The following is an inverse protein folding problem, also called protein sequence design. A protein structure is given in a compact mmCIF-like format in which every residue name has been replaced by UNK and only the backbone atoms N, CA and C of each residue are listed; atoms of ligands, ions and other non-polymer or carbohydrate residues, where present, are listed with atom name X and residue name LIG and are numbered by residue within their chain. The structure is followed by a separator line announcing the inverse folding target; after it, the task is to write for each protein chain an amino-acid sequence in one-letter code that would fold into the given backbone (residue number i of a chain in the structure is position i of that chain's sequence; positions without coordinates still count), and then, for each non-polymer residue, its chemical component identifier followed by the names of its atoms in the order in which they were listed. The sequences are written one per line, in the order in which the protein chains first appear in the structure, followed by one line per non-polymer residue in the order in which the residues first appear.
data_IF_866888552556
#
_entry.id   IF_866888552556
#
_cell.length_a   1.000
_cell.length_b   1.000
_cell.length_c   1.000
_cell.angle_alpha   90.00
_cell.angle_beta   90.00
_cell.angle_gamma   90.00
#
_symmetry.space_group_name_H-M   'P 1'
#
loop_
_entity.id
_entity.type
_entity.pdbx_description
1 polymer ?
#
# COMPACT_ATOMS: atom_id res chain seq x y z
N UNK A 1 15.11 -18.07 16.58
CA UNK A 1 14.29 -17.80 15.62
C UNK A 1 13.80 -16.35 15.11
N UNK A 2 13.58 -16.20 13.99
CA UNK A 2 13.62 -14.51 13.79
C UNK A 2 12.11 -14.47 13.94
N UNK A 3 11.68 -13.23 14.92
CA UNK A 3 10.33 -12.57 15.14
C UNK A 3 9.66 -12.04 13.99
N UNK A 4 10.67 -10.87 13.58
CA UNK A 4 10.15 -10.31 12.58
C UNK A 4 11.73 -9.92 11.42
N UNK A 5 10.90 -10.11 9.65
CA UNK A 5 11.60 -9.10 8.99
C UNK A 5 11.14 -8.24 8.49
N UNK A 6 12.22 -7.17 8.59
CA UNK A 6 11.90 -5.45 8.25
C UNK A 6 12.52 -5.58 6.49
N UNK A 7 11.75 -5.49 5.53
CA UNK A 7 11.98 -5.59 3.93
C UNK A 7 12.09 -4.27 3.68
N UNK A 8 13.26 -3.79 3.29
CA UNK A 8 13.34 -1.90 3.18
C UNK A 8 13.74 -2.19 1.45
N UNK A 9 12.56 -1.99 0.23
CA UNK A 9 13.52 -1.47 -0.95
C UNK A 9 13.92 -0.40 -0.82
N UNK A 10 15.19 -0.59 -1.43
CA UNK A 10 15.83 0.69 -2.04
C UNK A 10 16.08 0.94 -3.43
N UNK A 11 15.84 1.94 -3.88
CA UNK A 11 15.95 2.67 -4.67
C UNK A 11 16.27 4.40 -5.16
N UNK A 12 17.25 5.03 -5.31
CA UNK A 12 17.72 6.35 -5.50
C UNK A 12 16.89 6.95 -3.97
N UNK A 13 17.93 6.94 -2.93
CA UNK A 13 17.78 7.09 -1.40
C UNK A 13 18.75 7.69 -0.60
N UNK A 14 19.38 7.46 -0.83
CA UNK A 14 20.93 8.44 -0.24
C UNK A 14 20.79 8.71 0.95
N UNK A 15 20.06 9.93 0.45
CA UNK A 15 19.82 10.77 1.99
C UNK A 15 18.38 10.33 2.85
N UNK A 16 18.02 9.29 2.82
CA UNK A 16 17.01 8.49 3.62
C UNK A 16 17.62 6.77 4.50
N UNK A 17 17.78 6.52 4.06
CA UNK A 17 18.13 5.21 3.68
C UNK A 17 18.54 5.24 5.19
N UNK A 18 19.82 5.71 5.72
CA UNK A 18 20.48 5.64 6.75
C UNK A 18 19.57 5.46 7.92
N UNK A 19 18.92 6.95 7.61
CA UNK A 19 17.61 6.96 9.10
C UNK A 19 16.74 6.22 9.38
N UNK A 20 16.32 5.44 7.85
CA UNK A 20 15.13 4.03 8.08
C UNK A 20 15.67 3.38 8.81
N UNK A 21 16.91 2.67 8.49
CA UNK A 21 17.35 1.50 9.31
C UNK A 21 17.83 1.76 10.40
N UNK A 22 18.32 3.39 10.98
CA UNK A 22 18.38 3.48 12.24
C UNK A 22 17.32 3.21 13.32
N UNK A 23 15.95 3.76 12.57
CA UNK A 23 14.67 3.93 13.07
C UNK A 23 14.21 2.45 13.28
N UNK A 24 14.92 1.33 12.48
CA UNK A 24 14.48 -0.45 12.89
C UNK A 24 15.10 -0.57 14.38
N UNK A 25 16.75 -0.33 14.48
CA UNK A 25 17.15 -0.71 15.19
C UNK A 25 16.72 0.13 16.87
N UNK A 26 15.96 1.17 16.38
CA UNK A 26 15.78 1.61 17.87
C UNK A 26 14.31 1.17 18.15
N UNK A 27 13.73 0.28 17.70
CA UNK A 27 12.12 -0.04 17.68
C UNK A 27 12.02 -1.25 18.79
N UNK A 28 12.76 -1.15 19.60
CA UNK A 28 12.34 -1.58 21.00
C UNK A 28 13.02 -3.03 20.83
N UNK A 29 13.24 -3.80 19.83
CA UNK A 29 13.58 -5.46 19.56
C UNK A 29 15.12 -5.69 19.87
N UNK A 30 15.15 -7.04 20.55
CA UNK A 30 16.23 -7.10 20.50
C UNK A 30 17.22 -8.06 18.91
N UNK A 31 18.21 -7.39 19.05
CA UNK A 31 18.73 -7.76 17.26
C UNK A 31 18.74 -9.26 16.83
N UNK A 32 18.55 -10.30 17.95
CA UNK A 32 18.15 -11.65 18.08
C UNK A 32 16.89 -12.21 17.63
N UNK A 33 16.00 -11.45 17.49
CA UNK A 33 14.34 -11.22 17.27
C UNK A 33 14.02 -10.45 15.99
N UNK A 34 14.75 -9.90 15.23
CA UNK A 34 14.91 -9.26 14.23
C UNK A 34 15.82 -9.50 12.91
N UNK A 35 15.32 -9.32 11.71
CA UNK A 35 16.26 -9.20 10.45
C UNK A 35 15.42 -7.55 9.76
N UNK A 36 16.55 -7.17 8.97
CA UNK A 36 16.62 -6.35 8.15
C UNK A 36 16.74 -6.49 7.11
N UNK A 37 15.87 -6.77 5.66
CA UNK A 37 16.51 -7.12 4.61
C UNK A 37 16.21 -5.95 3.56
N UNK A 38 17.28 -5.65 3.23
CA UNK A 38 17.71 -4.58 2.22
C UNK A 38 17.53 -4.82 1.24
N UNK A 39 16.80 -4.89 -0.11
CA UNK A 39 16.50 -4.93 -1.64
C UNK A 39 16.38 -3.37 -2.59
N UNK A 40 18.34 -3.91 -2.88
CA UNK A 40 18.72 -2.79 -4.02
C UNK A 40 17.97 -3.69 -4.99
N UNK A 41 17.21 -2.47 -5.71
CA UNK A 41 16.65 -2.47 -6.65
C UNK A 41 17.00 -2.21 -8.20
N UNK A 42 18.47 -2.05 -8.37
CA UNK A 42 19.49 -1.41 -9.15
C UNK A 42 19.18 -0.09 -9.11
N UNK A 43 19.86 0.72 -7.81
CA UNK A 43 19.79 2.04 -7.25
C UNK A 43 21.02 2.39 -7.80
N UNK A 44 20.67 3.73 -8.75
CA UNK A 44 21.68 4.80 -9.43
C UNK A 44 22.65 5.45 -8.60
N UNK A 45 22.20 5.89 -7.28
CA UNK A 45 23.06 6.30 -6.40
C UNK A 45 24.04 5.82 -5.07
N UNK A 46 24.60 6.14 -4.35
CA UNK A 46 25.20 5.82 -3.02
C UNK A 46 24.46 5.13 -2.23
N UNK A 47 23.03 4.83 -2.52
CA UNK A 47 22.47 4.11 -1.30
C UNK A 47 22.94 3.04 -0.41
N UNK A 48 23.51 1.96 -1.32
CA UNK A 48 24.10 0.69 -0.88
C UNK A 48 25.44 1.14 -0.09
N UNK A 49 25.83 1.93 -0.66
CA UNK A 49 27.70 2.31 -0.04
C UNK A 49 27.48 2.85 1.09
N UNK A 50 26.46 3.86 1.18
CA UNK A 50 25.76 4.64 2.77
C UNK A 50 25.54 3.56 3.62
N UNK A 51 24.81 2.48 3.01
CA UNK A 51 24.39 1.24 4.05
C UNK A 51 25.90 0.98 4.41
N UNK A 52 26.64 -0.05 3.34
CA UNK A 52 27.69 -0.61 3.71
C UNK A 52 28.43 -0.07 5.06
N UNK A 53 28.86 1.47 4.48
CA UNK A 53 29.64 2.62 5.83
C UNK A 53 29.17 2.87 7.06
N UNK A 54 27.75 2.84 7.11
CA UNK A 54 27.30 3.41 8.21
C UNK A 54 26.93 2.08 9.47
N UNK A 55 26.83 0.85 8.52
CA UNK A 55 26.15 -0.58 9.34
C UNK A 55 27.27 -1.49 9.26
N UNK A 56 28.51 -1.49 8.94
CA UNK A 56 29.32 -2.55 8.49
C UNK A 56 29.35 -3.38 9.27
N UNK A 57 29.51 -4.52 8.53
CA UNK A 57 29.26 -6.28 9.15
C UNK A 57 28.09 -6.29 10.21
N UNK A 58 27.23 -5.40 9.87
CA UNK A 58 25.89 -5.79 10.92
C UNK A 58 24.91 -7.35 10.64
N UNK A 59 25.12 -7.77 11.37
CA UNK A 59 24.67 -9.26 11.60
C UNK A 59 23.30 -9.35 11.39
N UNK A 60 22.26 -8.23 11.76
CA UNK A 60 21.28 -8.27 11.31
C UNK A 60 20.32 -7.53 9.95
N UNK A 61 21.74 -7.23 9.40
CA UNK A 61 21.49 -6.38 7.88
C UNK A 61 22.17 -7.34 6.85
N UNK A 62 20.82 -7.75 5.99
CA UNK A 62 20.91 -8.66 4.67
C UNK A 62 20.58 -7.73 3.52
N UNK A 63 22.11 -7.48 2.51
CA UNK A 63 21.25 -6.63 1.37
C UNK A 63 21.43 -7.83 -0.03
N UNK A 64 20.65 -7.55 -0.74
CA UNK A 64 20.14 -8.46 -1.82
C UNK A 64 20.04 -7.57 -3.12
N UNK A 65 21.02 -7.50 -3.99
CA UNK A 65 20.68 -6.69 -5.25
C UNK A 65 20.31 -7.34 -6.48
N UNK A 66 19.00 -6.74 -7.07
CA UNK A 66 18.37 -7.58 -8.22
C UNK A 66 18.67 -6.10 -9.11
N UNK A 67 18.19 -6.90 -10.65
CA UNK A 67 17.75 -5.86 -11.68
C UNK A 67 16.77 -5.18 -10.88
N UNK A 68 15.83 -3.88 -11.67
CA UNK A 68 14.79 -3.16 -11.14
C UNK A 68 13.82 -3.99 -11.73
N UNK A 69 12.74 -3.98 -11.00
CA UNK A 69 11.44 -4.38 -11.00
C UNK A 69 10.51 -3.67 -10.33
N UNK A 70 10.55 -2.32 -10.06
CA UNK A 70 10.45 -1.80 -9.11
C UNK A 70 9.60 -1.78 -7.60
N UNK A 71 9.05 -1.21 -7.14
CA UNK A 71 8.61 -0.86 -5.40
C UNK A 71 8.37 -2.41 -5.02
N UNK A 72 7.09 -3.11 -5.77
CA UNK A 72 6.38 -4.65 -5.40
C UNK A 72 7.26 -5.53 -5.74
N UNK A 73 8.28 -5.56 -6.94
CA UNK A 73 8.99 -6.40 -7.16
C UNK A 73 10.51 -6.41 -6.02
N UNK A 74 10.74 -5.44 -5.25
CA UNK A 74 12.08 -5.58 -4.38
C UNK A 74 10.89 -6.05 -3.00
N UNK A 75 10.32 -5.46 -3.03
CA UNK A 75 9.48 -6.24 -1.61
C UNK A 75 8.66 -7.66 -1.79
N UNK A 76 8.55 -8.32 -3.34
CA UNK A 76 8.45 -9.58 -2.88
C UNK A 76 10.11 -10.28 -2.88
N UNK A 77 10.80 -9.90 -3.37
CA UNK A 77 12.23 -10.69 -3.00
C UNK A 77 12.40 -10.66 -1.74
N UNK A 78 12.47 -9.38 -1.07
CA UNK A 78 12.78 -9.28 0.41
C UNK A 78 11.70 -10.76 1.33
N UNK A 79 10.18 -10.62 1.00
CA UNK A 79 9.07 -11.83 1.21
C UNK A 79 9.89 -13.16 0.97
N UNK A 80 10.37 -13.23 0.17
CA UNK A 80 11.13 -14.99 -0.54
C UNK A 80 12.39 -14.87 0.29
N UNK A 81 12.93 -14.29 0.77
CA UNK A 81 13.90 -14.16 1.42
C UNK A 81 13.83 -14.26 3.22
N UNK A 82 12.85 -14.14 3.30
CA UNK A 82 12.58 -13.52 5.14
C UNK A 82 12.17 -14.83 5.43
N UNK A 83 12.69 -14.91 7.16
CA UNK A 83 12.64 -15.88 8.40
C UNK A 83 12.25 -15.93 9.25
N UNK A 84 11.24 -14.57 9.30
CA UNK A 84 10.76 -13.70 11.03
C UNK A 84 9.33 -14.42 10.68
N UNK A 85 8.52 -14.52 11.66
CA UNK A 85 7.50 -14.86 11.99
C UNK A 85 6.49 -13.85 10.83
N UNK A 86 6.64 -12.31 11.32
CA UNK A 86 5.99 -12.07 10.89
C UNK A 86 6.71 -10.49 10.14
N UNK A 87 6.19 -10.15 9.18
CA UNK A 87 6.77 -9.05 7.67
C UNK A 87 6.35 -7.99 8.37
N UNK A 88 7.16 -6.97 8.12
CA UNK A 88 7.11 -5.51 7.99
C UNK A 88 7.73 -4.82 6.82
N UNK A 89 6.48 -4.30 5.64
CA UNK A 89 7.39 -3.63 4.72
C UNK A 89 7.50 -1.85 4.99
N UNK A 90 8.80 -1.49 4.88
CA UNK A 90 8.84 -0.09 5.45
C UNK A 90 9.79 0.64 3.90
N UNK A 91 9.21 1.61 3.61
CA UNK A 91 9.86 2.67 2.52
C UNK A 91 11.29 2.94 3.03
N UNK A 92 11.85 3.33 2.02
CA UNK A 92 13.36 3.59 2.70
C UNK A 92 13.88 5.27 3.04
N UNK A 93 12.36 5.93 2.67
CA UNK A 93 12.06 7.34 2.96
C UNK A 93 11.68 7.46 4.46
N UNK A 94 10.67 6.54 4.78
CA UNK A 94 9.68 6.27 6.25
C UNK A 94 10.84 6.20 7.22
N UNK A 95 10.14 6.43 8.31
CA UNK A 95 10.59 6.40 10.05
C UNK A 95 9.77 5.25 10.32
N UNK A 96 10.48 4.17 11.50
CA UNK A 96 9.35 3.83 12.79
C UNK A 96 9.20 4.80 13.89
N UNK A 97 8.24 4.82 14.65
CA UNK A 97 8.14 5.38 16.10
C UNK A 97 9.19 4.22 17.19
N UNK A 98 10.28 4.91 17.72
CA UNK A 98 11.14 4.32 18.66
C UNK A 98 10.25 3.46 19.45
N UNK A 99 10.65 1.94 20.01
CA UNK A 99 10.44 1.09 20.96
C UNK A 99 8.89 0.19 20.81
N UNK A 100 8.30 1.04 19.44
CA UNK A 100 6.96 0.77 19.12
C UNK A 100 7.03 -1.29 18.87
N UNK A 101 8.41 -1.65 17.81
CA UNK A 101 7.48 -3.13 17.58
C UNK A 101 7.51 -3.72 18.94
N UNK A 102 8.23 -3.84 19.60
CA UNK A 102 8.01 -4.59 20.48
C UNK A 102 6.74 -5.01 21.19
N UNK A 103 6.05 -4.19 21.25
CA UNK A 103 4.62 -3.85 21.95
C UNK A 103 3.60 -4.85 20.66
N UNK A 104 3.86 -4.02 19.35
CA UNK A 104 2.77 -4.62 18.02
C UNK A 104 3.36 -5.97 17.81
N UNK A 105 4.77 -6.77 17.92
CA UNK A 105 4.77 -7.84 17.89
C UNK A 105 4.07 -8.67 19.02
N UNK A 106 4.02 -8.52 20.28
CA UNK A 106 3.69 -8.67 21.17
C UNK A 106 2.11 -9.12 21.17
N UNK A 107 1.31 -7.71 20.62
CA UNK A 107 0.01 -8.07 20.12
C UNK A 107 -0.49 -8.73 18.99
N UNK A 108 0.38 -9.18 18.16
CA UNK A 108 0.30 -9.73 16.77
C UNK A 108 0.49 -11.35 17.50
N UNK A 109 1.37 -11.44 18.09
CA UNK A 109 1.64 -13.24 18.45
C UNK A 109 0.13 -13.22 19.45
N UNK A 110 0.17 -12.57 20.39
CA UNK A 110 -1.17 -12.91 21.43
C UNK A 110 -3.01 -12.82 20.48
N UNK A 111 -2.73 -12.11 19.45
CA UNK A 111 -4.33 -12.27 19.17
C UNK A 111 -3.95 -13.20 18.00
N UNK A 112 -2.81 -13.83 17.54
CA UNK A 112 -2.79 -14.82 16.65
C UNK A 112 -2.79 -14.01 15.05
N UNK A 113 -2.52 -12.61 14.85
CA UNK A 113 -3.46 -11.95 13.47
C UNK A 113 -2.34 -12.80 12.51
N UNK A 114 -3.07 -12.97 11.19
CA UNK A 114 -2.89 -12.50 10.06
C UNK A 114 -2.04 -10.79 9.10
N UNK A 115 -2.79 -10.58 9.77
CA UNK A 115 -2.65 -9.18 9.50
C UNK A 115 -2.91 -8.21 11.19
N UNK A 116 -1.72 -7.58 11.38
CA UNK A 116 -2.42 -6.23 12.55
C UNK A 116 -1.60 -5.10 11.64
N UNK A 117 -2.77 -4.33 12.04
CA UNK A 117 -2.86 -2.84 11.26
C UNK A 117 -2.13 -2.07 12.50
N UNK A 118 -1.25 -0.70 12.11
CA UNK A 118 -1.27 0.08 13.62
C UNK A 118 -1.54 1.63 12.75
N UNK A 119 -1.34 2.07 13.60
CA UNK A 119 -1.28 3.96 13.29
C UNK A 119 -0.03 4.47 12.35
N UNK A 120 -0.34 5.49 11.39
CA UNK A 120 1.01 6.28 10.87
C UNK A 120 0.38 7.67 11.29
N UNK A 121 1.71 8.52 10.88
CA UNK A 121 1.38 9.84 10.28
C UNK A 121 2.02 10.03 9.01
N UNK A 122 1.72 11.24 8.21
CA UNK A 122 2.16 12.12 7.50
C UNK A 122 3.20 13.01 7.61
N UNK A 123 4.62 13.43 7.88
CA UNK A 123 4.97 14.34 7.73
C UNK A 123 5.94 15.21 6.96
N UNK A 124 6.12 16.40 6.83
CA UNK A 124 6.90 17.14 5.88
C UNK A 124 8.36 17.17 6.09
N UNK A 125 9.01 17.71 5.29
CA UNK A 125 10.83 17.86 6.04
C UNK A 125 11.04 18.42 6.57
N UNK A 126 9.70 19.13 7.20
CA UNK A 126 10.46 19.59 8.61
C UNK A 126 9.82 18.99 9.69
N UNK A 127 9.35 18.02 9.35
CA UNK A 127 8.98 16.93 10.89
C UNK A 127 7.60 17.60 11.17
N UNK A 128 6.89 18.38 10.50
CA UNK A 128 5.36 19.08 10.59
C UNK A 128 4.05 17.99 10.39
N UNK A 129 3.34 17.52 11.00
CA UNK A 129 2.39 16.39 11.24
C UNK A 129 1.64 16.96 9.69
N UNK A 130 1.40 16.10 8.71
CA UNK A 130 0.23 16.56 7.89
C UNK A 130 -1.35 15.86 7.91
N UNK A 131 -0.99 14.68 8.73
CA UNK A 131 -2.05 13.83 8.22
C UNK A 131 -1.86 12.96 9.73
N UNK A 132 -3.00 12.22 10.45
CA UNK A 132 -2.46 11.02 11.19
C UNK A 132 -3.77 10.20 10.68
N UNK A 133 -3.67 8.61 10.81
CA UNK A 133 -4.33 7.20 10.82
C UNK A 133 -4.26 6.41 11.62
N UNK A 134 -5.51 6.34 12.56
CA UNK A 134 -5.34 5.52 13.96
C UNK A 134 -6.53 4.86 13.63
N UNK A 135 -5.98 3.42 13.34
CA UNK A 135 -7.65 2.61 13.61
C UNK A 135 -7.19 1.77 14.53
N UNK A 136 -8.81 1.54 15.29
CA UNK A 136 -8.94 0.42 16.36
C UNK A 136 -9.36 -1.09 16.07
N UNK A 137 -9.39 -1.83 16.38
CA UNK A 137 -10.53 -2.82 16.26
C UNK A 137 -11.20 -3.30 17.83
N UNK A 138 -11.23 -2.15 18.75
CA UNK A 138 -11.86 -2.26 19.74
C UNK A 138 -11.68 -3.56 21.01
N UNK A 139 -10.35 -4.38 20.72
CA UNK A 139 -10.12 -5.61 21.63
C UNK A 139 -10.64 -6.95 20.51
N UNK A 140 -11.29 -6.27 19.52
CA UNK A 140 -12.00 -7.46 18.31
C UNK A 140 -11.01 -8.49 17.35
N UNK A 141 -10.87 -9.43 17.14
CA UNK A 141 -10.32 -9.90 15.90
C UNK A 141 -11.66 -9.89 14.89
N UNK A 142 -11.31 -9.43 14.05
CA UNK A 142 -12.34 -9.56 12.20
C UNK A 142 -11.91 -10.35 11.35
N UNK A 143 -12.58 -11.14 10.13
CA UNK A 143 -11.67 -11.27 9.25
C UNK A 143 -11.56 -9.79 8.23
N UNK A 144 -10.54 -9.84 7.58
CA UNK A 144 -10.76 -8.69 6.46
C UNK A 144 -11.71 -8.28 6.16
N UNK A 145 -12.62 -9.03 5.43
CA UNK A 145 -13.80 -8.47 5.06
C UNK A 145 -14.57 -7.59 5.97
N UNK A 146 -14.86 -7.85 7.31
CA UNK A 146 -15.52 -7.70 8.49
C UNK A 146 -14.52 -6.35 8.77
N UNK A 147 -13.87 -6.25 9.25
CA UNK A 147 -12.57 -4.94 9.24
C UNK A 147 -13.00 -3.90 8.00
N UNK A 148 -12.61 -4.53 6.71
CA UNK A 148 -12.64 -3.08 5.88
C UNK A 148 -14.01 -2.61 5.79
N UNK A 149 -15.13 -3.43 6.01
CA UNK A 149 -16.51 -2.96 5.68
C UNK A 149 -17.08 -1.75 6.91
N UNK A 150 -16.22 -2.10 8.27
CA UNK A 150 -16.76 -1.35 9.62
C UNK A 150 -15.50 -0.38 9.71
N UNK A 151 -14.30 -0.41 9.95
CA UNK A 151 -13.05 0.24 10.15
C UNK A 151 -12.86 0.58 9.07
N UNK A 152 -12.24 0.41 7.99
CA UNK A 152 -11.70 0.55 6.75
C UNK A 152 -10.06 0.29 7.12
N UNK A 153 -9.06 -0.04 5.91
CA UNK A 153 -7.53 -0.10 6.36
C UNK A 153 -6.80 0.74 5.90
N UNK A 154 -6.05 1.77 6.30
CA UNK A 154 -4.83 2.33 5.28
C UNK A 154 -4.74 1.74 4.13
N UNK A 155 -4.93 1.97 3.12
CA UNK A 155 -4.43 1.02 1.52
C UNK A 155 -2.73 1.28 1.49
N UNK A 156 -2.08 1.99 2.42
CA UNK A 156 -0.17 1.48 2.60
C UNK A 156 -0.09 0.08 3.08
N UNK A 157 0.71 -0.28 2.39
CA UNK A 157 1.36 -1.40 3.23
C UNK A 157 2.25 -1.95 4.49
N UNK A 158 2.93 -0.38 4.77
CA UNK A 158 4.07 -0.13 5.39
C UNK A 158 3.66 0.31 6.95
N UNK A 159 2.25 0.16 6.98
CA UNK A 159 1.53 0.55 8.62
C UNK A 159 1.18 -0.85 8.91
N UNK A 160 1.70 -2.05 9.10
CA UNK A 160 1.26 -3.33 8.97
C UNK A 160 1.88 -4.55 9.43
N UNK A 161 1.67 -5.44 10.51
CA UNK A 161 2.52 -6.61 10.20
C UNK A 161 1.70 -7.79 9.35
N UNK A 162 2.47 -8.38 8.56
CA UNK A 162 1.71 -9.71 8.19
C UNK A 162 2.32 -10.73 8.24
N UNK A 163 1.53 -11.59 8.91
CA UNK A 163 1.88 -13.21 9.19
C UNK A 163 2.70 -13.45 8.23
N UNK A 164 3.62 -14.01 7.92
CA UNK A 164 4.81 -15.05 7.00
C UNK A 164 4.37 -15.84 6.35
N UNK A 165 3.93 -16.90 6.77
CA UNK A 165 2.93 -18.25 6.55
C UNK A 165 1.69 -17.74 5.91
N UNK A 166 1.01 -17.20 6.38
CA UNK A 166 -0.49 -16.37 5.71
C UNK A 166 -0.45 -16.09 4.09
N UNK A 167 0.70 -15.25 4.23
CA UNK A 167 1.20 -14.36 2.74
C UNK A 167 1.62 -15.49 1.96
N UNK A 168 2.72 -16.48 2.56
CA UNK A 168 3.27 -17.45 1.61
C UNK A 168 2.20 -18.87 1.01
N UNK A 169 1.24 -19.23 2.26
CA UNK A 169 0.21 -20.24 1.99
C UNK A 169 -0.82 -19.70 0.95
N UNK A 170 -1.35 -17.99 0.62
CA UNK A 170 -2.17 -17.62 0.01
C UNK A 170 -1.70 -17.23 -1.24
N UNK A 171 0.20 -17.51 -1.29
CA UNK A 171 0.37 -16.63 -2.95
C UNK A 171 0.85 -15.14 -3.04
N UNK A 172 0.34 -14.56 -1.52
CA UNK A 172 0.14 -13.04 -1.40
C UNK A 172 1.46 -12.32 -2.18
N UNK A 173 1.82 -11.91 -3.39
CA UNK A 173 2.78 -11.13 -3.58
C UNK A 173 2.30 -9.94 -4.24
N UNK A 174 3.36 -8.84 -3.87
CA UNK A 174 3.18 -7.08 -5.02
C UNK A 174 2.89 -7.92 -6.36
N UNK A 175 2.35 -6.97 -7.43
CA UNK A 175 2.29 -7.03 -8.84
C UNK A 175 3.50 -5.84 -9.18
N UNK A 176 4.53 -6.48 -9.65
CA UNK A 176 5.75 -6.01 -10.18
C UNK A 176 5.60 -4.83 -11.23
N UNK A 177 6.43 -3.52 -10.93
CA UNK A 177 6.31 -2.52 -11.95
C UNK A 177 4.91 -1.44 -12.21
N UNK A 178 4.57 -1.77 -11.40
CA UNK A 178 2.75 -0.90 -11.11
C UNK A 178 2.83 0.18 -10.39
N UNK A 179 2.04 0.97 -10.66
CA UNK A 179 1.82 1.95 -9.35
C UNK A 179 0.33 1.25 -8.73
N UNK A 180 0.11 2.06 -7.29
CA UNK A 180 -0.77 1.46 -6.28
C UNK A 180 -0.50 -0.90 -6.52
N UNK A 181 0.33 -0.54 -5.82
CA UNK A 181 0.84 -2.34 -5.91
C UNK A 181 -0.06 -2.58 -4.25
N UNK A 182 0.58 -1.43 -3.25
CA UNK A 182 -0.38 -1.32 -2.18
C UNK A 182 -1.92 -1.85 -1.85
N UNK A 183 -2.74 -1.20 -3.11
CA UNK A 183 -3.90 -1.23 -2.75
C UNK A 183 -4.33 -2.54 -3.90
N UNK A 184 -3.88 -2.94 -4.46
CA UNK A 184 -3.97 -4.10 -5.26
C UNK A 184 -3.44 -5.42 -4.38
N UNK A 185 -2.51 -5.37 -3.87
CA UNK A 185 -2.06 -6.27 -2.40
C UNK A 185 -3.07 -6.43 -1.42
N UNK A 186 -3.08 -5.45 -0.99
CA UNK A 186 -3.81 -5.24 0.63
C UNK A 186 -5.60 -5.99 0.47
N UNK A 187 -6.14 -5.81 -1.17
CA UNK A 187 -7.02 -6.06 -1.76
C UNK A 187 -7.65 -7.64 -1.57
N UNK A 188 -6.48 -8.23 -2.06
CA UNK A 188 -6.20 -9.63 -1.87
C UNK A 188 -6.06 -10.15 -0.20
N UNK A 189 -5.07 -9.48 0.24
CA UNK A 189 -4.94 -9.78 1.65
C UNK A 189 -6.02 -9.73 2.78
N UNK A 190 -6.62 -8.59 2.66
CA UNK A 190 -7.71 -7.96 3.56
C UNK A 190 -8.87 -9.36 2.72
N UNK A 191 -8.91 -9.51 1.74
CA UNK A 191 -9.94 -10.62 1.41
C UNK A 191 -10.04 -12.08 1.60
N UNK A 192 -8.58 -12.63 1.70
CA UNK A 192 -7.98 -14.02 2.40
C UNK A 192 -8.02 -14.21 3.94
N UNK A 193 -7.89 -12.60 4.90
CA UNK A 193 -7.40 -12.97 6.01
C UNK A 193 -8.65 -12.97 7.02
N UNK A 194 -8.61 -14.09 7.30
CA UNK A 194 -9.39 -14.69 8.37
C UNK A 194 -9.14 -13.64 10.18
N UNK A 195 -8.00 -13.42 10.45
CA UNK A 195 -7.60 -12.81 11.60
C UNK A 195 -7.09 -11.40 11.41
N UNK A 196 -7.60 -10.37 11.68
CA UNK A 196 -7.25 -8.24 11.44
C UNK A 196 -7.16 -8.32 12.67
N UNK A 197 -6.56 -7.70 13.36
CA UNK A 197 -6.41 -6.82 14.43
C UNK A 197 -5.71 -5.45 14.20
N UNK A 198 -6.15 -4.34 14.46
CA UNK A 198 -5.67 -2.74 14.46
C UNK A 198 -5.47 -2.11 16.14
N UNK A 199 -4.59 -1.89 16.11
CA UNK A 199 -3.98 -0.83 17.11
C UNK A 199 -3.87 0.42 17.05
N UNK A 200 -4.36 1.47 17.75
CA UNK A 200 -4.23 3.21 17.33
C UNK A 200 -2.90 3.55 17.56
N UNK A 201 -1.78 2.69 18.01
CA UNK A 201 -0.73 3.08 18.11
C UNK A 201 0.46 3.76 17.12
N UNK A 202 1.12 4.79 16.86
CA UNK A 202 1.69 5.41 16.03
C UNK A 202 2.63 4.82 15.92
N UNK A 203 3.51 3.51 14.95
CA UNK A 203 4.31 3.10 14.52
C UNK A 203 4.82 3.72 13.46
N UNK A 204 4.54 4.83 12.49
CA UNK A 204 5.09 4.53 11.33
C UNK A 204 5.05 6.16 10.91
N UNK A 205 6.25 6.65 10.44
CA UNK A 205 5.97 8.09 10.26
C UNK A 205 6.21 8.07 8.76
N UNK A 206 5.44 8.56 7.92
CA UNK A 206 5.85 8.78 6.40
C UNK A 206 5.92 9.98 5.67
N UNK A 207 7.75 10.16 5.03
CA UNK A 207 8.08 11.12 4.70
C UNK A 207 7.26 11.80 3.41
N UNK A 208 6.59 12.79 3.72
CA UNK A 208 5.59 13.49 2.70
C UNK A 208 6.67 14.44 1.78
N UNK A 209 7.29 13.84 0.58
CA UNK A 209 8.26 15.00 -0.33
C UNK A 209 7.39 15.24 -1.23
N UNK A 210 8.03 16.51 -2.35
CA UNK A 210 7.05 17.11 -3.36
C UNK A 210 7.67 16.24 -4.18
N UNK A 211 8.89 15.20 -4.38
CA UNK A 211 9.36 14.34 -5.38
C UNK A 211 8.40 13.30 -5.54
N UNK A 212 8.14 12.67 -4.39
CA UNK A 212 7.15 11.21 -4.07
C UNK A 212 6.88 10.57 -5.74
N UNK A 213 7.03 9.68 -5.63
CA UNK A 213 6.28 9.11 -7.28
C UNK A 213 4.88 9.18 -7.91
N UNK A 214 3.75 9.63 -6.71
CA UNK A 214 2.65 9.74 -7.04
C UNK A 214 2.12 11.64 -7.09
N UNK A 215 3.26 12.29 -7.04
CA UNK A 215 2.98 13.76 -7.31
C UNK A 215 4.11 14.08 -8.40
N UNK A 216 4.68 13.10 -9.01
CA UNK A 216 5.87 13.52 -9.89
C UNK A 216 4.95 13.59 -11.30
N UNK A 217 5.12 14.54 -12.24
CA UNK A 217 3.35 14.45 -13.12
C UNK A 217 4.38 14.05 -14.58
N UNK A 218 5.35 13.70 -14.73
CA UNK A 218 5.74 13.61 -16.55
C UNK A 218 4.86 12.77 -17.31
N UNK A 219 4.25 13.26 -18.49
CA UNK A 219 3.54 12.48 -19.33
C UNK A 219 3.83 10.69 -19.23
N UNK A 220 4.27 10.44 -19.82
CA UNK A 220 4.63 8.97 -19.66
C UNK A 220 4.20 8.18 -18.52
N UNK A 221 4.69 8.93 -16.94
CA UNK A 221 4.00 8.24 -15.87
C UNK A 221 2.46 8.36 -15.44
N UNK A 222 1.94 9.53 -16.05
CA UNK A 222 0.63 9.87 -16.13
C UNK A 222 -0.20 8.88 -16.74
N UNK A 223 0.47 8.59 -18.30
CA UNK A 223 -0.05 7.36 -18.93
C UNK A 223 -0.10 5.90 -18.42
N UNK A 224 1.69 6.08 -17.68
CA UNK A 224 1.68 5.06 -16.64
C UNK A 224 0.54 4.67 -15.41
N UNK A 225 -0.08 5.62 -14.94
CA UNK A 225 -0.85 5.40 -13.72
C UNK A 225 -2.38 5.06 -14.24
N UNK A 226 -3.14 5.95 -15.29
CA UNK A 226 -4.22 5.03 -16.12
C UNK A 226 -4.01 3.52 -16.34
N UNK A 227 -3.25 3.03 -17.07
CA UNK A 227 -2.96 1.52 -17.72
C UNK A 227 -3.07 0.84 -16.01
N UNK A 228 -2.16 1.21 -15.14
CA UNK A 228 -2.14 0.21 -13.85
C UNK A 228 -3.47 0.43 -13.47
N UNK A 229 -3.84 1.57 -13.00
CA UNK A 229 -5.12 1.43 -12.40
C UNK A 229 -6.44 0.75 -13.17
N UNK A 230 -6.20 0.43 -14.44
CA UNK A 230 -7.07 -0.68 -15.01
C UNK A 230 -6.44 -1.60 -14.97
N UNK A 231 -5.27 -1.88 -15.22
CA UNK A 231 -4.83 -3.34 -14.36
C UNK A 231 -5.64 -3.78 -13.44
N UNK A 232 -5.05 -2.92 -12.67
CA UNK A 232 -5.97 -3.72 -10.89
C UNK A 232 -7.42 -3.44 -11.33
N UNK A 233 -8.13 -2.88 -11.82
CA UNK A 233 -9.57 -2.90 -11.82
C UNK A 233 -10.10 -4.16 -12.32
N UNK A 234 -9.31 -4.58 -13.68
CA UNK A 234 -9.28 -5.59 -14.18
C UNK A 234 -9.30 -6.65 -13.38
N UNK A 235 -8.21 -7.28 -12.64
CA UNK A 235 -7.65 -8.31 -11.49
C UNK A 235 -8.79 -8.10 -10.22
N UNK A 236 -8.92 -6.67 -9.51
CA UNK A 236 -10.16 -6.82 -8.76
C UNK A 236 -11.81 -7.43 -9.39
N UNK A 237 -12.36 -6.80 -10.40
CA UNK A 237 -13.42 -7.14 -11.09
C UNK A 237 -12.95 -8.89 -11.47
N UNK A 238 -12.18 -9.41 -11.85
CA UNK A 238 -12.04 -10.74 -11.99
C UNK A 238 -11.85 -11.79 -10.37
N UNK A 239 -11.17 -10.89 -9.73
CA UNK A 239 -11.18 -11.81 -8.27
C UNK A 239 -12.78 -11.86 -7.47
N UNK A 240 -13.39 -10.16 -7.85
CA UNK A 240 -14.86 -10.25 -7.41
C UNK A 240 -15.62 -11.22 -8.15
N UNK A 241 -15.51 -11.85 -9.51
CA UNK A 241 -16.14 -12.32 -10.31
C UNK A 241 -16.35 -13.74 -9.98
N UNK A 242 -15.08 -14.41 -9.56
CA UNK A 242 -14.76 -15.75 -9.02
C UNK A 242 -15.12 -16.06 -7.49
N UNK A 243 -15.14 -15.16 -6.66
CA UNK A 243 -14.91 -15.20 -5.33
C UNK A 243 -16.87 -15.20 -4.83
N UNK A 244 -16.98 -15.58 -3.51
CA UNK A 244 -18.64 -15.78 -3.70
C UNK A 244 -18.99 -14.57 -2.98
N UNK A 245 -19.32 -13.65 -4.14
CA UNK A 245 -20.20 -12.59 -4.11
C UNK A 245 -21.17 -12.21 -3.83
N UNK A 246 -22.02 -13.47 -3.39
CA UNK A 246 -23.64 -12.97 -3.21
C UNK A 246 -23.86 -12.77 -1.71
N UNK A 247 -22.74 -13.33 -1.04
CA UNK A 247 -22.57 -12.90 0.32
C UNK A 247 -22.46 -11.07 0.23
N UNK A 248 -23.27 -10.47 0.71
CA UNK A 248 -23.87 -9.12 1.08
C UNK A 248 -22.30 -8.52 1.99
N UNK A 249 -21.56 -8.98 2.51
CA UNK A 249 -20.38 -8.34 2.89
C UNK A 249 -19.54 -8.49 2.11
N UNK A 250 -19.34 -9.63 1.05
CA UNK A 250 -18.31 -9.70 0.09
C UNK A 250 -18.80 -8.41 -0.77
N UNK A 251 -19.72 -8.75 -1.54
CA UNK A 251 -20.13 -7.46 -2.27
C UNK A 251 -19.79 -6.16 -1.38
N UNK A 252 -20.12 -5.67 -0.54
CA UNK A 252 -19.59 -4.63 -0.32
C UNK A 252 -18.39 -4.05 0.06
N UNK A 253 -17.50 -4.99 -0.06
CA UNK A 253 -16.04 -5.21 0.47
C UNK A 253 -15.43 -4.67 -1.58
N UNK A 254 -16.09 -5.41 -2.23
CA UNK A 254 -15.62 -5.40 -3.53
C UNK A 254 -16.19 -4.41 -4.44
N UNK A 255 -17.36 -3.76 -3.74
CA UNK A 255 -18.13 -3.26 -4.99
C UNK A 255 -17.18 -1.58 -4.59
N UNK A 256 -17.11 -1.22 -3.01
CA UNK A 256 -16.77 -0.34 -2.79
C UNK A 256 -15.31 -0.01 -3.77
N UNK A 257 -14.63 -0.57 -3.45
CA UNK A 257 -13.10 -0.43 -4.20
C UNK A 257 -12.97 -0.71 -5.24
N UNK A 258 -14.20 -1.31 -6.05
CA UNK A 258 -14.25 -1.13 -7.99
C UNK A 258 -14.82 0.55 -7.86
N UNK A 259 -15.66 0.95 -7.39
CA UNK A 259 -16.00 2.33 -7.41
C UNK A 259 -15.15 3.11 -7.18
N UNK A 260 -14.40 2.89 -6.33
CA UNK A 260 -12.93 3.71 -5.66
C UNK A 260 -12.14 4.05 -7.14
N UNK A 261 -11.55 2.37 -7.62
CA UNK A 261 -11.06 2.33 -8.58
C UNK A 261 -11.04 2.86 -9.61
N UNK A 262 -12.08 2.65 -10.33
CA UNK A 262 -13.03 3.91 -11.43
C UNK A 262 -13.04 5.42 -11.31
N UNK A 263 -13.48 5.96 -10.15
CA UNK A 263 -13.48 7.14 -9.48
C UNK A 263 -12.19 7.47 -9.58
N UNK A 264 -10.84 6.57 -9.38
CA UNK A 264 -9.40 6.92 -9.41
C UNK A 264 -9.02 7.04 -10.95
N UNK A 265 -9.76 6.17 -11.91
CA UNK A 265 -9.12 5.91 -13.16
C UNK A 265 -9.55 7.44 -13.75
N UNK A 266 -10.62 7.64 -13.94
CA UNK A 266 -11.95 8.88 -14.58
C UNK A 266 -10.78 10.43 -13.86
N UNK A 267 -10.50 10.46 -12.58
CA UNK A 267 -10.32 11.47 -12.07
C UNK A 267 -8.59 11.68 -12.99
N UNK A 268 -7.49 10.55 -12.27
CA UNK A 268 -6.42 10.53 -13.24
C UNK A 268 -6.77 10.58 -15.05
N UNK A 269 -7.52 10.61 -15.37
CA UNK A 269 -7.75 11.11 -17.08
C UNK A 269 -8.20 12.50 -16.82
N UNK A 270 -9.29 13.34 -16.11
CA UNK A 270 -9.28 14.76 -15.83
C UNK A 270 -8.30 15.41 -15.63
N UNK A 271 -7.19 15.25 -14.74
CA UNK A 271 -6.25 15.81 -14.23
C UNK A 271 -5.29 15.67 -14.95
N UNK A 272 -4.95 14.74 -16.33
CA UNK A 272 -4.50 14.78 -17.28
C UNK A 272 -4.48 15.43 -18.75
N UNK A 273 -5.97 16.06 -17.86
CA UNK A 273 -6.82 17.17 -19.57
C UNK A 273 -6.77 16.15 -20.50
N UNK A 274 -7.35 14.87 -20.58
CA UNK A 274 -7.91 13.91 -21.44
C UNK A 274 -8.70 14.58 -22.35
N UNK A 275 -8.88 14.30 -23.70
CA UNK A 275 -9.86 14.86 -23.97
C UNK A 275 -11.49 14.01 -23.89
N UNK A 276 -11.97 15.21 -24.14
CA UNK A 276 -13.86 14.13 -23.75
C UNK A 276 -14.05 12.78 -24.31
N UNK A 277 -13.63 12.94 -25.62
CA UNK A 277 -13.84 11.64 -26.75
C UNK A 277 -13.41 10.19 -25.77
N UNK A 278 -11.49 10.33 -25.63
CA UNK A 278 -11.34 10.05 -24.70
C UNK A 278 -11.56 8.71 -23.50
N UNK A 279 -12.42 10.15 -22.81
CA UNK A 279 -13.20 9.72 -21.49
C UNK A 279 -14.34 8.88 -21.53
N UNK A 280 -14.80 9.83 -23.06
CA UNK A 280 -16.23 8.34 -23.01
C UNK A 280 -15.87 7.57 -23.28
N UNK A 281 -14.96 7.31 -24.43
CA UNK A 281 -14.32 5.74 -25.00
C UNK A 281 -14.35 4.80 -23.41
N UNK A 282 -13.19 5.46 -22.97
CA UNK A 282 -13.41 4.82 -21.78
C UNK A 282 -14.41 4.81 -20.87
N UNK A 283 -15.31 4.99 -20.58
CA UNK A 283 -16.44 4.85 -20.35
C UNK A 283 -17.05 3.89 -20.70
N UNK A 284 -17.65 3.51 -22.18
CA UNK A 284 -18.25 2.86 -23.06
C UNK A 284 -17.17 0.99 -22.84
N UNK A 285 -16.11 1.21 -22.92
CA UNK A 285 -15.33 0.07 -22.65
C UNK A 285 -15.58 -0.34 -21.18
N UNK A 286 -15.97 0.19 -20.36
CA UNK A 286 -15.86 0.13 -19.31
C UNK A 286 -17.03 -0.53 -18.65
N UNK A 287 -18.42 -0.11 -19.25
CA UNK A 287 -19.51 -0.74 -19.46
C UNK A 287 -19.71 -1.73 -20.14
N UNK A 288 -19.01 -1.93 -21.42
CA UNK A 288 -19.42 -3.16 -22.31
C UNK A 288 -18.40 -4.14 -21.49
N UNK A 289 -17.48 -4.13 -21.02
CA UNK A 289 -17.20 -5.13 -19.50
C UNK A 289 -17.55 -5.32 -18.34
N UNK A 290 -18.52 -4.68 -18.29
CA UNK A 290 -19.13 -5.09 -16.83
C UNK A 290 -18.37 -4.40 -15.70
N UNK A 291 -17.59 -3.17 -16.02
CA UNK A 291 -16.39 -2.54 -15.11
C UNK A 291 -16.98 -1.50 -14.85
N UNK A 292 -17.72 -0.76 -14.80
CA UNK A 292 -18.29 0.78 -14.65
C UNK A 292 -19.01 1.31 -13.82
N UNK A 293 -17.88 0.45 -12.38
CA UNK A 293 -19.40 0.59 -10.98
C UNK A 293 -18.82 2.37 -10.50
N UNK A 294 -20.16 2.62 -10.32
CA UNK A 294 -20.33 4.14 -9.58
C UNK A 294 -21.88 4.16 -9.02
N UNK A 295 -22.37 2.65 -8.75
CA UNK A 295 -23.32 2.95 -8.24
C UNK A 295 -23.16 2.66 -6.47
N UNK A 296 -22.32 1.90 -6.50
CA UNK A 296 -22.04 2.21 -4.28
C UNK A 296 -21.14 3.17 -3.79
N UNK A 297 -21.62 4.00 -2.58
CA UNK A 297 -21.03 4.80 -2.01
C UNK A 297 -19.39 5.00 -1.97
N UNK A 298 -18.60 5.79 -1.97
CA UNK A 298 -17.25 5.34 -1.57
C UNK A 298 -17.10 6.39 -0.29
N UNK A 299 -16.11 5.88 0.46
CA UNK A 299 -15.88 6.11 2.08
C UNK A 299 -15.15 7.78 1.69
N UNK A 300 -14.19 7.89 0.90
CA UNK A 300 -13.92 9.04 0.97
C UNK A 300 -14.31 10.44 0.18
N UNK A 301 -14.96 11.37 0.88
CA UNK A 301 -15.72 12.29 0.82
C UNK A 301 -15.89 13.00 -0.84
N UNK A 302 -14.05 13.38 -0.91
CA UNK A 302 -13.77 13.59 -2.41
C UNK A 302 -14.15 12.81 -3.67
N UNK A 303 -13.70 12.00 -3.25
CA UNK A 303 -14.03 10.65 -4.78
C UNK A 303 -15.60 10.38 -4.32
N UNK A 304 -16.11 10.33 -3.42
CA UNK A 304 -17.32 9.98 -3.61
C UNK A 304 -18.23 11.12 -3.93
N UNK A 305 -18.16 12.49 -3.85
CA UNK A 305 -18.61 13.78 -4.82
C UNK A 305 -18.17 13.83 -6.35
N UNK A 306 -17.31 13.55 -6.49
CA UNK A 306 -16.66 13.21 -7.86
C UNK A 306 -17.14 12.01 -8.46
N UNK A 307 -17.44 11.59 -7.83
CA UNK A 307 -18.43 9.91 -8.41
C UNK A 307 -20.23 10.19 -8.89
N UNK A 308 -20.53 10.92 -7.56
CA UNK A 308 -21.84 12.00 -7.73
C UNK A 308 -22.22 12.74 -9.07
N UNK A 309 -21.02 13.69 -9.15
CA UNK A 309 -21.42 14.69 -10.02
C UNK A 309 -20.68 14.42 -11.19
N UNK A 310 -19.99 13.85 -11.78
CA UNK A 310 -19.13 13.61 -12.81
C UNK A 310 -19.63 12.31 -13.19
N UNK A 311 -18.98 10.93 -12.89
CA UNK A 311 -19.44 9.89 -13.33
C UNK A 311 -20.79 9.11 -13.45
N UNK A 312 -21.62 9.80 -12.83
CA UNK A 312 -23.31 9.74 -13.21
C UNK A 312 -23.29 9.88 -13.88
N UNK A 313 -23.10 11.19 -14.45
CA UNK A 313 -23.49 11.89 -15.47
C UNK A 313 -22.06 12.75 -16.16
N UNK A 314 -21.26 11.80 -17.34
CA UNK A 314 -20.22 12.32 -17.96
C UNK A 314 -20.09 13.28 -18.60
N UNK A 315 -21.08 13.85 -18.94
CA UNK A 315 -21.41 15.11 -19.86
C UNK A 315 -20.50 16.09 -19.09
N UNK A 316 -21.09 16.17 -17.65
CA UNK A 316 -20.24 17.25 -16.33
C UNK A 316 -18.75 17.27 -16.52
N UNK A 317 -18.28 16.03 -16.87
CA UNK A 317 -16.73 16.24 -17.52
C UNK A 317 -16.05 17.64 -18.62
N UNK A 318 -17.01 17.74 -19.02
CA UNK A 318 -16.86 19.18 -20.26
C UNK A 318 -16.70 20.73 -19.66
N UNK A 319 -17.61 20.35 -18.59
CA UNK A 319 -17.68 21.62 -17.74
C UNK A 319 -16.16 21.89 -16.85
N UNK A 320 -16.36 20.84 -16.31
CA UNK A 320 -15.39 20.93 -15.21
C UNK A 320 -13.80 20.81 -15.59
N UNK A 321 -13.12 19.99 -16.38
CA UNK A 321 -12.05 20.04 -17.20
C UNK A 321 -11.60 21.34 -17.74
N UNK A 322 -12.40 21.89 -18.12
CA UNK A 322 -12.47 23.74 -18.39
C UNK A 322 -11.93 24.34 -17.04
N UNK A 323 -11.90 24.00 -15.88
CA UNK A 323 -11.55 24.83 -14.98
C UNK A 323 -10.46 24.44 -14.27
N UNK A 324 -9.93 23.44 -14.58
CA UNK A 324 -8.44 21.99 -13.92
C UNK A 324 -7.09 22.53 -15.17
#
# INVERSE_FOLDING_TARGET
MKKLSVIIPVYNVEAYVEKCIRSVKESGLEESQYEIIVVDDESPDKSVERIRNTFPNDPAITIISQKNKGLGGARNTGIKASQGNYLLFLDSDDVLTPGVLQELLLIAESQETQILEFGAKGVDMQGKEIYTVQNTSDGNVLSGIQYYNTIRYMNSACNKLYKRTFLLENELFFLERIFIEDFEFNTRAFYKAAKVYAVPQIGACFLQTENSITRNSNKEKKQKMVQDIKQVLDITHTLYQTGNGELSEVKNFFEERLNFLVATLFYHLMKNKEPFEIVKGMKEELQNKGMYYVDHPIYQKNKNLFRLLILKNIYFYKIFSSFL
#
